data_IF_029971288840
#
_entry.id   IF_029971288840
#
_cell.length_a   1.000
_cell.length_b   1.000
_cell.length_c   1.000
_cell.angle_alpha   90.00
_cell.angle_beta   90.00
_cell.angle_gamma   90.00
#
_symmetry.space_group_name_H-M   'P 1'
#
loop_
_entity.id
_entity.type
_entity.pdbx_description
1 polymer ?
#
# COMPACT_ATOMS: atom_id res chain seq x y z
N UNK A 1 -26.71 -17.07 -7.04
CA UNK A 1 -27.52 -16.10 -7.71
C UNK A 1 -26.56 -14.98 -8.10
N UNK A 2 -25.41 -14.29 -9.08
CA UNK A 2 -25.15 -13.75 -9.51
C UNK A 2 -25.31 -11.95 -8.87
N UNK A 3 -24.69 -11.55 -8.19
CA UNK A 3 -25.24 -10.13 -8.47
C UNK A 3 -24.87 -8.82 -9.40
N UNK A 4 -26.02 -8.30 -9.51
CA UNK A 4 -25.50 -7.38 -10.45
C UNK A 4 -25.00 -6.30 -9.96
N UNK A 5 -23.59 -5.81 -10.37
CA UNK A 5 -22.87 -4.26 -9.82
C UNK A 5 -23.79 -3.52 -9.64
N UNK A 6 -23.71 -2.78 -8.60
CA UNK A 6 -24.75 -1.35 -8.67
C UNK A 6 -23.49 -0.62 -9.18
N UNK A 7 -24.51 0.30 -10.48
CA UNK A 7 -23.60 1.03 -11.53
C UNK A 7 -22.66 2.21 -10.99
N UNK A 8 -21.24 1.89 -11.38
CA UNK A 8 -20.20 2.48 -11.15
C UNK A 8 -20.79 4.16 -10.61
N UNK A 9 -20.43 4.71 -9.71
CA UNK A 9 -20.38 6.18 -9.46
C UNK A 9 -18.99 6.55 -9.93
N UNK A 10 -19.27 7.69 -11.05
CA UNK A 10 -18.16 8.07 -11.23
C UNK A 10 -18.09 9.30 -11.03
N UNK A 11 -17.46 9.95 -9.74
CA UNK A 11 -17.11 10.82 -9.17
C UNK A 11 -16.04 11.81 -10.01
N UNK A 12 -16.89 13.09 -10.49
CA UNK A 12 -15.38 14.08 -11.19
C UNK A 12 -15.04 15.06 -10.86
N UNK A 13 -13.52 15.00 -10.83
CA UNK A 13 -12.50 16.44 -10.75
C UNK A 13 -12.29 17.29 -11.92
N UNK A 14 -12.22 18.41 -11.37
CA UNK A 14 -11.89 19.87 -12.23
C UNK A 14 -10.29 19.56 -12.28
N UNK A 15 -9.85 19.48 -13.05
CA UNK A 15 -8.16 19.63 -13.68
C UNK A 15 -7.58 18.00 -13.88
N UNK A 16 -8.17 17.80 -15.19
CA UNK A 16 -7.15 16.62 -15.93
C UNK A 16 -6.91 14.93 -15.69
N UNK A 17 -6.66 14.97 -14.22
CA UNK A 17 -6.66 13.59 -13.56
C UNK A 17 -8.30 12.80 -13.03
N UNK A 18 -8.92 12.37 -13.96
CA UNK A 18 -10.17 11.61 -13.57
C UNK A 18 -9.79 10.05 -12.57
N UNK A 19 -10.00 9.97 -11.51
CA UNK A 19 -10.07 8.76 -10.74
C UNK A 19 -11.18 8.49 -11.66
N UNK A 20 -11.10 7.10 -12.18
CA UNK A 20 -12.14 6.26 -12.23
C UNK A 20 -12.42 4.68 -11.02
N UNK A 21 -13.40 4.89 -10.22
CA UNK A 21 -13.61 4.56 -9.26
C UNK A 21 -15.54 3.59 -9.28
N UNK A 22 -14.57 2.48 -8.89
CA UNK A 22 -16.17 1.49 -8.64
C UNK A 22 -16.18 1.03 -6.85
N UNK A 23 -17.56 1.04 -6.73
CA UNK A 23 -17.59 0.75 -5.19
C UNK A 23 -18.44 -0.82 -5.07
N UNK A 24 -18.09 -1.62 -4.24
CA UNK A 24 -18.16 -2.98 -4.41
C UNK A 24 -18.91 -3.00 -2.67
N UNK A 25 -19.92 -2.34 -2.12
CA UNK A 25 -19.96 -2.63 -0.54
C UNK A 25 -20.47 -4.35 -0.29
N UNK A 26 -20.00 -4.90 1.25
CA UNK A 26 -19.99 -5.57 1.91
C UNK A 26 -21.39 -5.95 1.54
N UNK A 27 -21.42 -7.71 1.25
CA UNK A 27 -22.27 -8.47 0.65
C UNK A 27 -22.82 -9.40 1.53
N UNK A 28 -23.37 -10.11 1.58
CA UNK A 28 -24.00 -11.16 2.69
C UNK A 28 -22.55 -12.56 2.18
N UNK A 29 -21.73 -11.97 3.43
CA UNK A 29 -20.59 -13.54 3.31
C UNK A 29 -19.32 -12.62 3.35
N UNK A 30 -19.20 -11.34 2.82
CA UNK A 30 -18.02 -10.90 2.54
C UNK A 30 -18.05 -9.67 3.60
N UNK A 31 -17.37 -9.73 5.00
CA UNK A 31 -17.25 -8.56 6.01
C UNK A 31 -16.55 -7.18 5.47
N UNK A 32 -15.75 -6.89 4.40
CA UNK A 32 -15.13 -5.60 3.97
C UNK A 32 -15.63 -5.00 2.54
N UNK A 33 -16.23 -3.69 2.60
CA UNK A 33 -16.64 -3.27 1.73
C UNK A 33 -14.97 -2.77 0.63
N UNK A 34 -15.10 -2.59 -0.49
CA UNK A 34 -14.10 -2.86 -1.79
C UNK A 34 -13.97 -1.28 -2.85
N UNK A 35 -13.52 -0.63 -2.36
CA UNK A 35 -13.01 0.26 -4.17
C UNK A 35 -12.29 -0.27 -4.91
N UNK A 36 -12.10 -0.02 -6.13
CA UNK A 36 -11.47 -0.32 -7.33
C UNK A 36 -11.00 1.06 -8.04
N UNK A 37 -10.06 1.51 -7.97
CA UNK A 37 -9.83 2.66 -8.48
C UNK A 37 -8.78 2.02 -9.67
N UNK A 38 -9.21 2.88 -11.08
CA UNK A 38 -8.29 2.18 -12.02
C UNK A 38 -7.14 3.32 -12.42
N UNK A 39 -5.72 2.12 -12.86
CA UNK A 39 -4.91 2.95 -12.90
C UNK A 39 -4.58 3.34 -14.19
N UNK A 40 -3.51 3.44 -14.69
CA UNK A 40 -3.38 3.93 -16.46
C UNK A 40 -3.80 2.69 -17.17
N UNK A 41 -4.57 3.15 -18.28
CA UNK A 41 -5.10 1.59 -19.46
C UNK A 41 -4.23 2.01 -20.31
N UNK A 42 -3.52 0.28 -20.47
CA UNK A 42 -2.81 -0.19 -22.07
C UNK A 42 -1.25 -0.80 -21.26
N UNK A 43 -0.69 -0.59 -19.81
CA UNK A 43 0.10 -1.18 -18.69
C UNK A 43 0.32 -1.76 -17.53
N UNK A 44 0.60 -2.59 -17.90
CA UNK A 44 0.70 -3.67 -16.85
C UNK A 44 1.34 -2.27 -15.52
N UNK A 45 1.72 -2.72 -13.92
CA UNK A 45 1.64 -2.06 -13.34
C UNK A 45 3.10 -1.88 -12.80
N UNK A 46 3.82 -3.15 -13.20
CA UNK A 46 5.52 -2.58 -13.23
C UNK A 46 5.70 -2.10 -14.16
N UNK A 47 5.36 -2.07 -15.76
CA UNK A 47 6.10 -1.47 -16.48
C UNK A 47 5.51 0.18 -16.63
N UNK A 48 3.98 0.48 -16.14
CA UNK A 48 4.32 1.71 -15.81
C UNK A 48 5.10 2.63 -14.71
N UNK A 49 5.49 1.67 -13.59
CA UNK A 49 6.30 2.07 -12.99
C UNK A 49 7.97 2.12 -13.30
N UNK A 50 8.37 1.59 -14.13
CA UNK A 50 9.16 1.52 -15.05
C UNK A 50 9.63 2.69 -16.29
N UNK A 51 8.32 3.15 -17.00
CA UNK A 51 8.09 4.18 -17.42
C UNK A 51 7.65 5.47 -17.42
N UNK A 52 7.38 5.41 -16.24
CA UNK A 52 7.21 7.11 -15.39
C UNK A 52 7.98 7.44 -14.61
N UNK A 53 7.52 8.92 -15.08
CA UNK A 53 8.33 9.36 -13.88
C UNK A 53 7.74 9.32 -12.11
N UNK A 54 8.90 9.32 -11.50
CA UNK A 54 9.00 8.76 -10.07
C UNK A 54 7.57 10.08 -9.48
N UNK A 55 7.56 11.30 -9.89
CA UNK A 55 6.90 12.12 -9.38
C UNK A 55 5.55 12.61 -10.31
N UNK A 56 5.26 11.85 -11.04
CA UNK A 56 3.95 11.45 -11.58
C UNK A 56 3.66 10.10 -11.44
N UNK A 57 3.90 9.38 -10.79
CA UNK A 57 3.61 7.84 -9.92
C UNK A 57 3.32 8.51 -8.66
N UNK A 58 4.15 9.70 -8.18
CA UNK A 58 3.86 10.16 -6.34
C UNK A 58 2.66 10.82 -6.56
N UNK A 59 2.32 11.65 -7.45
CA UNK A 59 1.53 12.33 -7.95
C UNK A 59 0.28 11.72 -7.62
N UNK A 60 -0.06 10.78 -8.40
CA UNK A 60 -1.22 9.94 -8.89
C UNK A 60 -1.28 9.15 -7.77
N UNK A 61 -0.41 8.78 -6.54
CA UNK A 61 -0.82 7.79 -5.64
C UNK A 61 -1.41 9.17 -4.51
N UNK A 62 -0.08 10.50 -4.65
CA UNK A 62 -0.97 11.17 -3.41
C UNK A 62 -2.72 11.31 -3.92
N UNK A 63 -3.05 11.92 -5.10
CA UNK A 63 -4.37 11.87 -5.71
C UNK A 63 -5.41 10.75 -4.68
N UNK A 64 -5.05 9.55 -5.15
CA UNK A 64 -5.52 8.54 -4.71
C UNK A 64 -6.02 8.41 -2.78
N UNK A 65 -4.98 8.62 -2.11
CA UNK A 65 -4.87 8.44 -0.87
C UNK A 65 -5.69 9.96 -0.15
N UNK A 66 -5.63 11.11 -1.02
CA UNK A 66 -6.76 11.77 -0.88
C UNK A 66 -8.06 11.99 -0.50
N UNK A 67 -8.36 11.40 -2.12
CA UNK A 67 -9.69 10.51 -2.27
C UNK A 67 -10.03 10.00 -0.84
N UNK A 68 -9.05 8.91 -0.67
CA UNK A 68 -9.67 7.90 0.18
C UNK A 68 -9.90 8.83 2.04
N UNK A 69 -9.11 9.61 1.74
CA UNK A 69 -8.81 10.22 3.38
C UNK A 69 -10.00 10.99 3.14
N UNK A 70 -9.73 12.19 2.51
CA UNK A 70 -10.63 13.47 2.81
C UNK A 70 -12.42 13.29 1.97
N UNK A 71 -12.94 12.47 0.80
CA UNK A 71 -14.01 12.52 0.61
C UNK A 71 -14.61 11.13 0.83
N UNK A 72 -13.65 10.00 0.88
CA UNK A 72 -14.32 8.67 2.07
C UNK A 72 -13.83 8.69 3.54
N UNK A 73 -13.35 9.88 3.88
CA UNK A 73 -12.81 9.37 5.46
C UNK A 73 -12.11 8.21 5.90
N UNK A 74 -12.16 7.79 4.76
CA UNK A 74 -10.79 6.27 5.11
C UNK A 74 -9.83 6.45 5.66
N UNK A 75 -9.93 6.35 7.13
CA UNK A 75 -8.49 6.38 7.37
C UNK A 75 -7.76 4.84 8.12
N UNK A 76 -8.49 4.00 8.00
CA UNK A 76 -8.33 2.83 8.21
C UNK A 76 -8.76 1.47 6.85
N UNK A 77 -7.44 1.33 6.67
CA UNK A 77 -7.91 0.68 4.63
C UNK A 77 -6.46 -0.31 4.54
N UNK A 78 -6.96 -1.71 3.95
CA UNK A 78 -5.93 -2.16 2.93
C UNK A 78 -5.54 -2.14 1.44
N UNK A 79 -4.92 -1.72 1.06
CA UNK A 79 -4.35 -1.12 -0.11
C UNK A 79 -3.45 -1.84 -1.17
N UNK A 80 -4.15 -2.54 -1.85
CA UNK A 80 -3.28 -3.45 -3.07
C UNK A 80 -3.17 -3.03 -4.21
N UNK A 81 -2.37 -3.22 -5.14
CA UNK A 81 -1.85 -2.68 -6.50
C UNK A 81 -1.86 -4.05 -7.20
N UNK A 82 -2.65 -4.06 -8.12
CA UNK A 82 -2.49 -5.47 -9.31
C UNK A 82 -2.60 -5.48 -10.45
N UNK A 83 -2.46 -5.80 -11.46
CA UNK A 83 -3.31 -6.28 -12.79
C UNK A 83 -4.72 -6.39 -13.45
N UNK A 84 -4.90 -5.41 -13.99
CA UNK A 84 -6.04 -5.74 -14.07
C UNK A 84 -6.96 -6.78 -15.24
N UNK A 85 -7.87 -7.78 -14.50
CA UNK A 85 -7.93 -9.10 -14.77
C UNK A 85 -8.52 -9.39 -16.21
N UNK A 86 -9.08 -8.32 -16.70
CA UNK A 86 -10.32 -7.83 -17.76
C UNK A 86 -9.93 -6.94 -18.74
N UNK A 87 -9.10 -5.97 -18.84
CA UNK A 87 -8.81 -4.81 -19.35
C UNK A 87 -6.97 -4.73 -19.23
N UNK A 88 -6.55 -4.35 -20.39
CA UNK A 88 -4.80 -3.82 -20.58
C UNK A 88 -4.83 -2.56 -19.29
N UNK A 89 -3.99 -2.68 -18.65
CA UNK A 89 -3.75 -1.74 -17.16
C UNK A 89 -3.46 -2.19 -15.74
N UNK A 90 -4.00 -1.74 -14.93
CA UNK A 90 -3.50 -1.76 -13.45
C UNK A 90 -4.85 -1.11 -12.85
N UNK A 91 -4.77 -1.84 -11.25
CA UNK A 91 -6.16 -1.32 -10.59
C UNK A 91 -5.98 -1.38 -9.48
N UNK A 92 -5.66 -0.37 -8.54
CA UNK A 92 -5.79 -0.20 -7.49
C UNK A 92 -7.03 -0.82 -6.27
N UNK A 93 -7.07 -1.75 -5.49
CA UNK A 93 -8.29 -2.25 -4.65
C UNK A 93 -8.20 -1.89 -3.34
N UNK A 94 -8.92 -1.06 -2.69
CA UNK A 94 -9.03 -0.58 -1.28
C UNK A 94 -9.95 -1.62 -0.84
N UNK A 95 -9.69 -2.37 0.39
CA UNK A 95 -10.43 -2.85 1.55
C UNK A 95 -10.78 -2.05 2.39
N UNK A 96 -12.06 -2.01 3.17
CA UNK A 96 -12.12 -0.83 3.90
C UNK A 96 -13.55 -1.66 4.30
N UNK A 97 -13.88 -1.61 6.12
CA UNK A 97 -14.51 -2.33 6.86
C UNK A 97 -14.74 -3.12 6.69
N UNK A 98 -15.66 -4.24 7.66
CA UNK A 98 -14.83 -5.60 8.55
C UNK A 98 -15.29 -5.20 9.90
N UNK A 99 -15.94 -6.58 10.09
CA UNK A 99 -15.84 -6.52 11.97
C UNK A 99 -14.61 -6.73 12.79
N UNK A 100 -14.09 -6.02 13.52
CA UNK A 100 -13.27 -5.55 13.82
C UNK A 100 -12.27 -6.90 14.28
N UNK A 101 -12.75 -7.74 14.86
CA UNK A 101 -12.54 -8.78 15.59
C UNK A 101 -11.47 -9.93 14.32
N UNK A 102 -11.18 -9.79 13.28
CA UNK A 102 -10.48 -10.51 12.04
C UNK A 102 -9.63 -9.55 11.65
N UNK A 103 -9.57 -8.23 12.23
CA UNK A 103 -8.37 -6.94 11.71
C UNK A 103 -7.32 -7.40 12.50
N UNK A 104 -6.51 -7.85 12.67
CA UNK A 104 -5.18 -8.18 13.82
C UNK A 104 -3.96 -8.00 12.41
N UNK A 105 -4.23 -6.66 12.43
CA UNK A 105 -2.95 -5.37 12.33
C UNK A 105 -1.88 -5.90 13.40
N UNK A 106 -0.61 -5.92 13.29
CA UNK A 106 0.75 -5.89 14.32
C UNK A 106 0.48 -5.07 15.56
N UNK A 107 0.57 -6.17 16.74
CA UNK A 107 0.04 -5.84 18.25
C UNK A 107 0.88 -4.66 18.28
N UNK A 108 -0.41 -3.54 19.29
CA UNK A 108 0.31 -2.42 19.41
C UNK A 108 1.60 -2.42 20.52
N UNK A 109 2.60 -2.14 20.25
CA UNK A 109 4.04 -1.98 21.18
C UNK A 109 4.13 -1.04 21.24
N UNK A 110 5.31 -0.32 22.33
CA UNK A 110 5.60 1.12 22.67
C UNK A 110 6.96 1.06 21.49
N UNK A 111 7.50 -0.46 21.03
CA UNK A 111 8.94 0.19 20.44
C UNK A 111 8.21 -0.09 19.34
N UNK A 112 8.57 0.45 17.93
CA UNK A 112 8.25 0.16 16.81
C UNK A 112 9.71 -0.03 16.06
N UNK A 113 9.67 -1.22 15.30
CA UNK A 113 10.34 -2.38 14.70
C UNK A 113 11.04 -1.79 13.72
N UNK A 114 10.44 -0.72 12.44
CA UNK A 114 10.95 0.29 11.77
C UNK A 114 11.54 1.51 11.95
N UNK A 115 11.42 1.86 13.46
CA UNK A 115 12.21 2.81 13.82
C UNK A 115 13.21 2.57 14.67
N UNK A 116 13.42 1.27 15.13
CA UNK A 116 14.30 0.71 16.35
C UNK A 116 14.89 -0.30 15.86
N UNK A 117 16.19 -0.28 15.33
CA UNK A 117 17.27 -1.18 14.91
C UNK A 117 17.66 -2.34 15.41
N UNK A 118 17.70 -2.20 16.49
CA UNK A 118 18.24 -3.17 17.91
C UNK A 118 16.96 -4.18 18.45
N UNK A 119 15.68 -3.54 17.91
CA UNK A 119 14.04 -3.83 18.44
C UNK A 119 13.80 -5.43 17.63
N UNK A 120 13.61 -6.74 18.93
CA UNK A 120 13.17 -7.97 18.22
C UNK A 120 12.18 -7.89 17.30
N UNK A 121 12.19 -8.27 16.34
CA UNK A 121 11.10 -8.65 15.35
C UNK A 121 10.08 -9.45 16.32
N UNK A 122 10.36 -10.43 16.94
CA UNK A 122 9.32 -10.89 17.73
C UNK A 122 8.51 -10.15 18.76
N UNK A 123 8.65 -8.86 19.08
CA UNK A 123 7.53 -7.78 19.59
C UNK A 123 6.56 -7.71 18.84
N UNK A 124 6.67 -7.32 17.32
CA UNK A 124 5.62 -7.37 16.77
C UNK A 124 4.34 -8.55 16.43
N UNK A 125 4.80 -9.53 16.89
CA UNK A 125 4.09 -10.90 16.61
C UNK A 125 3.80 -11.33 18.07
N UNK A 126 4.32 -11.13 19.35
CA UNK A 126 4.18 -11.64 20.70
C UNK A 126 3.53 -10.03 21.72
N UNK A 127 4.12 -8.67 21.51
CA UNK A 127 4.26 -8.09 22.00
C UNK A 127 4.96 -7.89 23.67
N UNK A 128 6.32 -9.32 23.26
CA UNK A 128 6.85 -9.59 24.33
C UNK A 128 8.77 -9.66 23.36
N UNK A 129 9.73 -8.93 24.15
CA UNK A 129 10.88 -9.16 23.60
C UNK A 129 11.60 -10.58 24.57
N UNK A 130 10.80 -11.56 23.33
CA UNK A 130 11.21 -12.99 23.26
C UNK A 130 12.82 -13.64 22.46
N UNK A 131 13.41 -11.93 22.55
CA UNK A 131 15.02 -12.58 21.14
C UNK A 131 14.38 -12.70 20.09
N UNK A 132 15.29 -13.19 19.69
CA UNK A 132 15.35 -13.46 17.37
C UNK A 132 16.42 -12.58 16.84
N UNK A 133 15.88 -12.41 15.43
CA UNK A 133 16.55 -11.43 14.69
C UNK A 133 15.79 -10.23 14.86
N UNK A 134 16.56 -9.07 15.08
CA UNK A 134 16.59 -7.72 15.04
C UNK A 134 15.94 -7.13 13.97
N UNK A 135 15.25 -5.84 13.61
CA UNK A 135 15.54 -5.14 12.94
C UNK A 135 16.22 -5.19 11.99
N UNK A 136 17.72 -4.53 12.39
CA UNK A 136 18.95 -4.62 11.72
C UNK A 136 19.11 -5.72 10.65
N UNK A 137 18.76 -7.01 11.36
CA UNK A 137 19.31 -8.42 10.94
C UNK A 137 18.14 -8.60 9.47
N UNK A 138 17.21 -8.08 9.30
CA UNK A 138 16.11 -7.82 8.31
C UNK A 138 16.49 -7.17 7.39
N UNK A 139 16.84 -5.51 7.51
CA UNK A 139 17.56 -4.70 7.00
C UNK A 139 18.44 -5.02 5.56
N UNK A 140 17.75 -4.55 4.25
CA UNK A 140 18.49 -4.91 3.06
C UNK A 140 19.06 -3.87 2.53
N UNK A 141 18.77 -3.16 2.35
CA UNK A 141 19.32 -1.72 2.24
C UNK A 141 18.64 -0.76 2.43
N UNK A 142 18.87 1.00 2.45
CA UNK A 142 18.66 1.97 2.53
C UNK A 142 18.82 2.69 1.30
N UNK A 143 17.69 3.49 0.23
CA UNK A 143 17.57 3.90 -0.52
C UNK A 143 17.38 5.49 -0.32
N UNK A 144 18.27 6.26 -0.88
CA UNK A 144 18.33 7.49 -0.74
C UNK A 144 18.18 8.16 0.57
N UNK A 145 18.69 7.04 1.39
CA UNK A 145 18.45 7.50 3.17
C UNK A 145 16.59 7.98 3.20
N UNK A 146 15.77 7.59 2.28
CA UNK A 146 14.69 7.76 2.93
C UNK A 146 13.57 6.87 3.14
N UNK A 147 14.39 5.54 2.38
CA UNK A 147 13.48 4.46 2.70
C UNK A 147 14.09 3.57 2.61
N UNK A 148 13.84 2.71 3.80
CA UNK A 148 14.56 1.37 3.73
C UNK A 148 13.56 0.25 2.92
N UNK A 149 14.19 -0.94 3.12
CA UNK A 149 14.16 -1.99 2.10
C UNK A 149 14.16 -3.28 3.30
N UNK A 150 13.28 -4.37 3.80
CA UNK A 150 13.29 -4.98 4.82
C UNK A 150 13.12 -6.36 4.06
N UNK A 151 13.46 -7.34 4.56
CA UNK A 151 12.59 -8.87 4.65
C UNK A 151 11.73 -8.90 5.52
N UNK A 152 10.73 -9.56 4.98
CA UNK A 152 9.49 -10.26 5.94
C UNK A 152 9.86 -10.71 7.16
N UNK A 153 9.45 -10.53 8.65
CA UNK A 153 10.00 -10.87 9.74
C UNK A 153 8.72 -12.82 9.79
N UNK A 154 7.92 -12.77 8.80
CA UNK A 154 7.96 -14.06 8.71
C UNK A 154 8.49 -15.20 7.69
N UNK A 155 9.83 -14.87 7.34
CA UNK A 155 10.15 -15.52 6.53
C UNK A 155 9.39 -16.02 5.14
N UNK A 156 8.23 -14.91 4.88
CA UNK A 156 7.52 -15.19 3.85
C UNK A 156 8.51 -14.08 2.53
N UNK A 157 8.36 -14.67 1.42
CA UNK A 157 8.95 -14.24 0.21
C UNK A 157 8.21 -12.77 -0.27
N UNK A 158 8.17 -11.99 0.98
CA UNK A 158 7.85 -10.34 0.56
C UNK A 158 9.08 -9.28 0.93
N UNK A 159 8.90 -8.12 0.34
CA UNK A 159 9.71 -7.20 0.80
C UNK A 159 8.91 -5.96 1.69
N UNK A 160 9.45 -5.34 2.39
CA UNK A 160 8.63 -4.20 3.07
C UNK A 160 9.46 -3.01 2.96
N UNK A 161 8.61 -2.12 2.08
CA UNK A 161 9.31 -0.98 1.97
C UNK A 161 8.65 0.01 2.93
N UNK A 162 9.57 0.94 3.68
CA UNK A 162 9.11 1.39 4.83
C UNK A 162 10.04 3.23 4.59
N UNK A 163 9.50 4.09 4.63
CA UNK A 163 10.28 5.53 4.81
C UNK A 163 11.20 5.20 6.26
N UNK A 164 12.56 5.89 6.56
CA UNK A 164 12.92 5.71 7.77
C UNK A 164 12.32 6.79 8.49
N UNK A 165 11.78 8.20 8.25
CA UNK A 165 10.79 8.58 9.30
C UNK A 165 9.28 7.98 9.36
N UNK A 166 9.21 7.97 11.02
CA UNK A 166 7.79 7.31 11.32
C UNK A 166 6.74 8.27 10.92
N UNK A 167 5.87 7.29 10.09
CA UNK A 167 4.28 7.52 9.51
C UNK A 167 3.60 7.16 9.92
N UNK A 168 2.02 7.37 10.25
CA UNK A 168 1.06 6.46 10.31
C UNK A 168 0.12 5.57 9.16
N UNK A 169 -0.15 6.93 8.09
CA UNK A 169 -0.51 6.63 7.08
C UNK A 169 0.12 7.41 5.82
N UNK A 170 -0.46 6.55 4.82
CA UNK A 170 0.46 6.70 3.40
C UNK A 170 -0.10 8.18 2.98
N UNK A 171 -0.58 8.91 3.38
CA UNK A 171 -0.87 10.31 3.26
C UNK A 171 -0.22 11.46 3.88
N UNK A 172 0.45 10.83 5.09
CA UNK A 172 1.65 11.41 6.31
C UNK A 172 2.72 11.67 5.26
N UNK A 173 3.01 10.95 4.26
CA UNK A 173 4.46 11.22 3.23
C UNK A 173 4.01 12.69 3.00
N UNK A 174 5.37 13.98 2.74
CA UNK A 174 5.32 14.40 1.71
C UNK A 174 5.72 13.92 0.24
N UNK A 175 5.56 14.85 -0.53
CA UNK A 175 5.89 14.58 -1.92
C UNK A 175 7.18 13.79 -2.20
N UNK A 176 8.17 14.32 -1.92
CA UNK A 176 9.64 14.04 -1.96
C UNK A 176 9.62 12.28 -1.63
N UNK A 177 8.85 12.48 -0.36
CA UNK A 177 8.96 10.95 -0.09
C UNK A 177 8.05 9.91 -0.35
N UNK A 178 7.13 10.30 -0.63
CA UNK A 178 6.23 9.55 -1.69
C UNK A 178 7.14 8.97 -3.51
N UNK A 179 7.44 10.21 -3.33
CA UNK A 179 7.90 9.74 -4.55
C UNK A 179 9.77 8.83 -4.48
N UNK A 180 9.90 9.25 -3.47
CA UNK A 180 11.23 8.45 -3.29
C UNK A 180 10.97 6.71 -2.72
N UNK A 181 9.43 6.38 -2.47
CA UNK A 181 9.08 5.32 -1.99
C UNK A 181 8.47 4.43 -3.61
N UNK A 182 8.03 5.57 -4.13
CA UNK A 182 7.77 4.74 -5.31
C UNK A 182 8.79 4.40 -6.62
N UNK A 183 9.74 5.38 -6.05
CA UNK A 183 10.83 5.06 -7.12
C UNK A 183 11.77 3.59 -6.87
N UNK A 184 11.70 3.58 -5.21
CA UNK A 184 12.16 2.47 -4.74
C UNK A 184 11.76 0.75 -4.23
N UNK A 185 10.21 1.28 -4.64
CA UNK A 185 9.29 0.52 -5.27
C UNK A 185 9.56 -0.25 -6.22
N UNK A 186 9.52 0.70 -7.67
CA UNK A 186 10.23 0.39 -9.30
C UNK A 186 11.77 -0.53 -9.17
N UNK A 187 12.44 0.16 -8.80
CA UNK A 187 13.32 -0.29 -8.34
C UNK A 187 13.89 -1.80 -7.81
N UNK A 188 13.36 -2.45 -6.83
CA UNK A 188 13.01 -3.34 -6.02
C UNK A 188 12.51 -5.19 -7.31
N UNK A 189 11.33 -4.10 -7.89
CA UNK A 189 10.45 -4.97 -8.59
C UNK A 189 11.61 -5.24 -10.12
N UNK A 190 12.24 -4.55 -10.63
CA UNK A 190 13.10 -4.29 -11.62
C UNK A 190 14.71 -4.84 -11.31
N UNK A 191 15.27 -4.94 -10.35
CA UNK A 191 16.16 -5.66 -9.76
C UNK A 191 16.10 -7.26 -9.65
N UNK A 192 14.77 -7.49 -8.24
CA UNK A 192 14.53 -8.88 -8.08
C UNK A 192 13.71 -9.20 -8.93
N UNK A 193 12.95 -9.29 -9.59
CA UNK A 193 11.80 -9.32 -10.07
C UNK A 193 10.75 -9.79 -9.39
N UNK A 194 10.24 -8.73 -8.27
CA UNK A 194 9.10 -8.55 -7.81
C UNK A 194 7.89 -8.93 -8.88
N UNK A 195 6.95 -9.65 -8.77
CA UNK A 195 5.99 -9.21 -9.11
C UNK A 195 4.67 -9.09 -8.85
#
# INVERSE_FOLDING_TARGET
MASTPRTAATTKYAGSDQLQVRDFPAEAGHEESMLVINGCAGKHFQQYLIDTDSVEVARLMSTITKYLDDERGLTDYRFKIKDARYAAGWEAVVFYGGSNDERTGPLRVERCMSCEMDCPLSVGLTGKDDGGPTSRDTLLFTENESINCWLDAKARPVLILTPTRHVRRLGDLDANEMADLWSAVGKVMREWGVQ
#
